data_IF_384191098897
#
_entry.id   IF_384191098897
#
_cell.length_a   1.000
_cell.length_b   1.000
_cell.length_c   1.000
_cell.angle_alpha   90.00
_cell.angle_beta   90.00
_cell.angle_gamma   90.00
#
_symmetry.space_group_name_H-M   'P 1'
#
loop_
_entity.id
_entity.type
_entity.pdbx_description
1 polymer ?
#
# COMPACT_ATOMS: atom_id res chain seq x y z
N UNK A 1 10.08 3.75 2.00
CA UNK A 1 11.17 3.10 1.38
C UNK A 1 12.25 2.96 2.81
N UNK A 2 12.92 3.99 3.27
CA UNK A 2 14.03 4.55 4.28
C UNK A 2 13.09 3.05 5.58
N UNK A 3 12.31 3.32 6.02
CA UNK A 3 11.51 2.68 6.97
C UNK A 3 11.00 1.23 6.70
N UNK A 4 10.89 0.93 5.54
CA UNK A 4 10.99 -0.44 4.98
C UNK A 4 12.32 -1.57 5.54
N UNK A 5 13.11 -0.60 4.91
CA UNK A 5 14.82 -1.21 4.39
C UNK A 5 15.10 -1.66 6.19
N UNK A 6 14.61 -0.91 6.99
CA UNK A 6 15.14 -1.20 8.54
C UNK A 6 14.82 -2.27 9.06
N UNK A 7 13.56 -2.68 8.57
CA UNK A 7 12.60 -4.17 8.65
C UNK A 7 13.74 -5.73 8.43
N UNK A 8 14.06 -5.64 7.22
CA UNK A 8 14.63 -6.69 6.75
C UNK A 8 16.47 -6.52 7.00
N UNK A 9 17.20 -7.49 7.17
CA UNK A 9 18.50 -7.75 6.52
C UNK A 9 19.21 -7.12 5.67
N UNK A 10 20.17 -6.44 5.52
CA UNK A 10 20.95 -5.66 4.95
C UNK A 10 21.30 -6.79 3.17
N UNK A 11 21.58 -7.87 3.58
CA UNK A 11 21.75 -9.08 2.71
C UNK A 11 20.35 -9.54 1.77
N UNK A 12 19.29 -9.29 2.54
CA UNK A 12 17.93 -9.73 1.81
C UNK A 12 17.61 -8.54 0.48
N UNK A 13 17.43 -8.87 -0.35
CA UNK A 13 17.28 -8.14 -1.47
C UNK A 13 15.49 -8.03 -1.14
N UNK A 14 15.00 -6.33 -1.37
CA UNK A 14 13.78 -6.44 -1.41
C UNK A 14 13.01 -5.65 -2.62
N UNK A 15 12.00 -6.36 -2.75
CA UNK A 15 11.56 -6.29 -4.36
C UNK A 15 10.58 -5.33 -4.03
N UNK A 16 10.12 -4.17 -4.94
CA UNK A 16 8.93 -3.24 -4.73
C UNK A 16 8.37 -3.26 -5.85
N UNK A 17 7.03 -3.27 -5.45
CA UNK A 17 6.22 -3.93 -6.72
C UNK A 17 5.20 -2.36 -6.24
N UNK A 18 5.07 -1.18 -7.80
CA UNK A 18 4.57 0.23 -8.02
C UNK A 18 3.70 0.33 -9.12
N UNK A 19 3.60 1.74 -9.20
CA UNK A 19 2.98 2.36 -10.35
C UNK A 19 3.82 2.91 -10.68
N UNK A 20 3.36 3.47 -12.03
CA UNK A 20 4.38 4.60 -12.74
C UNK A 20 4.12 6.30 -12.34
N UNK A 21 3.43 6.43 -10.89
CA UNK A 21 3.41 7.72 -10.51
C UNK A 21 4.89 8.29 -10.64
N UNK A 22 5.05 9.52 -11.53
CA UNK A 22 6.41 10.62 -11.30
C UNK A 22 7.19 10.42 -10.36
N UNK A 23 6.92 10.65 -9.33
CA UNK A 23 7.59 10.97 -8.25
C UNK A 23 8.72 9.48 -7.48
N UNK A 24 8.14 7.92 -7.98
CA UNK A 24 8.87 7.13 -8.27
C UNK A 24 10.01 6.86 -9.07
N UNK A 25 9.65 7.54 -10.30
CA UNK A 25 10.82 8.02 -11.57
C UNK A 25 12.02 8.93 -10.46
N UNK A 26 11.63 9.96 -10.05
CA UNK A 26 12.42 10.09 -9.48
C UNK A 26 14.47 9.67 -9.05
N UNK A 27 15.28 10.36 -9.36
CA UNK A 27 16.75 9.72 -9.29
C UNK A 27 17.15 9.51 -8.00
N UNK A 28 17.09 10.54 -7.02
CA UNK A 28 16.93 10.24 -5.75
C UNK A 28 16.21 8.79 -5.01
N UNK A 29 15.19 8.62 -5.47
CA UNK A 29 14.19 7.10 -5.99
C UNK A 29 15.25 6.07 -6.19
N UNK A 30 15.79 6.32 -7.37
CA UNK A 30 16.03 5.34 -8.24
C UNK A 30 17.40 4.88 -7.52
N UNK A 31 18.43 5.82 -7.33
CA UNK A 31 19.69 5.64 -6.65
C UNK A 31 19.64 5.34 -5.06
N UNK A 32 19.06 5.69 -4.31
CA UNK A 32 18.67 5.13 -3.21
C UNK A 32 18.10 3.90 -2.84
N UNK A 33 17.32 3.46 -4.00
CA UNK A 33 16.90 1.70 -3.93
C UNK A 33 18.44 0.83 -4.20
N UNK A 34 18.55 1.52 -5.45
CA UNK A 34 20.36 0.59 -5.75
C UNK A 34 21.14 0.70 -4.89
N UNK A 35 21.25 1.71 -3.48
CA UNK A 35 22.37 1.42 -2.30
C UNK A 35 21.78 0.79 -1.15
N UNK A 36 20.62 0.22 -1.66
CA UNK A 36 20.11 -0.42 -0.31
C UNK A 36 19.73 -1.51 -0.45
N UNK A 37 20.12 -2.01 -1.97
CA UNK A 37 19.69 -4.04 -2.11
C UNK A 37 18.11 -3.87 -2.26
N UNK A 38 17.42 -2.60 -2.56
CA UNK A 38 16.17 -2.57 -3.27
C UNK A 38 15.90 -2.42 -5.05
N UNK A 39 14.83 -3.24 -5.04
CA UNK A 39 14.56 -3.33 -6.51
C UNK A 39 13.04 -2.88 -7.12
N UNK A 40 13.22 -1.68 -7.82
CA UNK A 40 12.04 -1.51 -8.04
C UNK A 40 11.35 -1.69 -9.04
N UNK A 41 9.99 -2.91 -9.38
CA UNK A 41 9.44 -3.19 -10.09
C UNK A 41 7.93 -2.48 -10.78
N UNK A 42 8.19 -2.08 -11.73
CA UNK A 42 7.07 -1.06 -12.50
C UNK A 42 5.85 -2.07 -12.66
N UNK A 43 4.48 -1.89 -12.31
CA UNK A 43 3.62 -2.33 -12.92
C UNK A 43 3.76 -2.16 -14.62
N UNK A 44 2.87 -2.29 -15.32
CA UNK A 44 2.75 -1.75 -17.22
C UNK A 44 1.77 -0.50 -16.38
N UNK A 45 2.05 0.46 -17.81
CA UNK A 45 1.19 1.58 -17.78
C UNK A 45 0.00 1.51 -17.94
N UNK A 46 -0.95 1.71 -17.44
CA UNK A 46 -2.67 1.82 -17.38
C UNK A 46 -2.81 0.95 -16.97
N UNK A 47 -2.29 -0.78 -16.32
CA UNK A 47 -2.27 -1.68 -15.48
C UNK A 47 -2.21 -1.56 -14.06
N UNK A 48 -3.36 -1.14 -13.43
CA UNK A 48 -3.31 -1.12 -12.11
C UNK A 48 -4.17 -2.04 -11.37
N UNK A 49 -4.68 -2.89 -12.57
CA UNK A 49 -5.21 -4.43 -12.22
C UNK A 49 -4.24 -5.32 -11.96
N UNK A 50 -2.87 -5.01 -11.99
CA UNK A 50 -1.96 -5.71 -11.80
C UNK A 50 -1.01 -5.12 -9.88
N UNK A 51 -1.46 -4.13 -10.16
CA UNK A 51 -1.33 -3.32 -8.52
C UNK A 51 -1.82 -4.08 -7.60
N UNK A 52 -1.15 -4.65 -6.70
CA UNK A 52 -2.16 -5.39 -4.97
C UNK A 52 -1.95 -4.43 -4.37
N UNK A 53 -1.98 -3.21 -4.28
CA UNK A 53 -2.08 -2.35 -3.06
C UNK A 53 -3.50 -1.96 -3.36
N UNK A 54 -4.43 -2.16 -4.64
CA UNK A 54 -5.66 -1.09 -5.19
C UNK A 54 -7.21 -2.31 -4.70
N UNK A 55 -6.68 -3.52 -4.17
CA UNK A 55 -7.55 -3.92 -3.91
C UNK A 55 -8.02 -4.06 -2.17
N UNK A 56 -7.01 -2.94 -1.95
CA UNK A 56 -7.14 -2.83 -0.43
C UNK A 56 -7.68 -1.58 -0.25
N UNK A 57 -7.86 -0.55 -1.59
CA UNK A 57 -8.40 0.72 -1.46
C UNK A 57 -9.98 1.12 -1.32
N UNK A 58 -10.56 -0.19 -1.82
CA UNK A 58 -12.23 -1.01 -1.74
C UNK A 58 -12.63 -1.01 0.11
N UNK A 59 -12.16 -1.84 0.51
CA UNK A 59 -12.12 -2.08 2.05
C UNK A 59 -11.98 -0.38 2.65
N UNK A 60 -10.82 0.35 2.69
CA UNK A 60 -10.45 0.81 3.24
C UNK A 60 -11.44 2.26 3.15
N UNK A 61 -12.14 2.49 2.35
CA UNK A 61 -13.34 3.54 1.53
C UNK A 61 -14.85 3.00 2.12
N UNK A 62 -14.69 2.30 2.55
CA UNK A 62 -15.98 0.73 3.16
C UNK A 62 -16.02 1.44 4.49
N UNK A 63 -14.99 0.86 4.88
CA UNK A 63 -14.98 0.47 6.57
C UNK A 63 -14.21 1.88 7.01
N UNK A 64 -14.01 2.85 6.66
CA UNK A 64 -13.19 4.18 7.34
C UNK A 64 -13.60 5.55 6.73
N UNK A 65 -14.19 5.82 5.11
CA UNK A 65 -14.37 7.10 4.32
C UNK A 65 -16.21 6.99 5.11
N UNK A 66 -17.21 5.50 4.34
CA UNK A 66 -17.99 5.56 4.33
C UNK A 66 -18.95 6.15 5.51
N UNK A 67 -20.12 7.21 5.15
CA UNK A 67 -20.95 7.50 6.53
C UNK A 67 -19.92 8.25 7.54
N UNK A 68 -18.44 8.62 7.63
CA UNK A 68 -17.81 9.09 8.35
C UNK A 68 -17.89 10.66 7.94
N UNK A 69 -17.46 11.11 9.01
CA UNK A 69 -17.50 12.94 9.33
C UNK A 69 -16.27 13.41 10.07
N UNK A 70 -15.06 12.99 10.18
CA UNK A 70 -13.78 13.39 10.76
C UNK A 70 -13.74 14.71 11.05
N UNK A 71 -13.33 15.47 12.50
CA UNK A 71 -13.20 16.90 12.58
C UNK A 71 -11.71 17.53 12.25
N UNK A 72 -11.04 17.07 11.79
CA UNK A 72 -9.72 16.74 11.19
C UNK A 72 -9.11 16.10 10.89
N UNK A 73 -7.51 16.01 9.88
CA UNK A 73 -7.03 14.99 9.52
C UNK A 73 -6.14 14.40 10.41
N UNK A 74 -6.08 14.31 11.77
CA UNK A 74 -5.02 14.03 12.82
C UNK A 74 -6.52 12.68 13.06
N UNK A 75 -7.86 13.13 13.15
CA UNK A 75 -8.94 11.86 13.65
C UNK A 75 -8.94 11.01 12.71
N UNK A 76 -8.76 11.21 10.87
CA UNK A 76 -8.43 10.62 9.92
C UNK A 76 -7.97 10.00 9.95
N UNK A 77 -6.13 10.71 10.03
CA UNK A 77 -5.10 9.26 10.28
C UNK A 77 -5.34 8.25 11.27
N UNK A 78 -5.90 8.58 12.66
CA UNK A 78 -5.90 7.71 13.39
C UNK A 78 -6.96 6.19 13.16
N UNK A 79 -8.23 6.89 12.32
CA UNK A 79 -8.55 6.38 12.16
C UNK A 79 -8.05 5.37 11.21
N UNK A 80 -7.75 5.57 10.19
CA UNK A 80 -6.85 5.16 8.71
C UNK A 80 -6.15 4.04 9.60
N UNK A 81 -5.05 4.14 10.87
CA UNK A 81 -4.32 3.38 11.41
C UNK A 81 -4.72 2.79 12.00
N UNK A 82 -6.10 2.99 12.68
CA UNK A 82 -7.02 1.94 13.56
C UNK A 82 -6.92 0.81 12.74
N UNK A 83 -8.15 0.92 11.58
CA UNK A 83 -8.11 0.05 10.68
C UNK A 83 -7.37 -0.73 9.89
N UNK A 84 -6.12 0.08 9.66
CA UNK A 84 -4.95 -1.18 8.93
C UNK A 84 -4.71 -2.17 10.34
N UNK A 85 -4.26 -1.77 11.62
CA UNK A 85 -3.95 -2.35 12.60
C UNK A 85 -5.07 -3.60 12.74
N UNK A 86 -6.34 -3.52 12.94
CA UNK A 86 -7.41 -4.07 12.54
C UNK A 86 -7.44 -5.26 11.89
N UNK A 87 -7.13 -4.67 10.51
CA UNK A 87 -7.43 -5.54 9.07
C UNK A 87 -6.10 -6.47 9.51
N UNK A 88 -5.14 -6.05 9.60
CA UNK A 88 -3.93 -6.78 9.65
C UNK A 88 -3.70 -7.86 10.65
N UNK A 89 -4.52 -7.99 12.18
CA UNK A 89 -4.87 -8.58 12.87
C UNK A 89 -5.90 -9.80 12.31
N UNK A 90 -6.61 -9.26 11.38
CA UNK A 90 -8.43 -10.14 10.62
C UNK A 90 -7.96 -10.18 9.75
N UNK A 91 -6.85 -10.37 8.98
CA UNK A 91 -6.50 -10.89 7.45
C UNK A 91 -7.80 -11.57 6.72
N UNK A 92 -8.11 -12.65 7.17
CA UNK A 92 -9.52 -13.21 7.04
C UNK A 92 -10.85 -12.80 7.20
N UNK A 93 -10.92 -12.35 7.64
CA UNK A 93 -12.39 -11.43 7.73
C UNK A 93 -13.26 -11.62 6.76
N UNK A 94 -14.43 -12.16 6.92
CA UNK A 94 -15.33 -12.22 5.51
C UNK A 94 -15.59 -10.64 4.47
N UNK A 95 -16.36 -10.18 5.83
CA UNK A 95 -16.59 -8.42 5.18
C UNK A 95 -15.24 -8.19 4.38
N UNK A 96 -13.99 -7.98 4.87
CA UNK A 96 -13.26 -7.65 3.96
C UNK A 96 -12.87 -8.29 2.75
N UNK A 97 -12.38 -9.28 3.04
CA UNK A 97 -12.05 -10.11 1.42
C UNK A 97 -13.35 -10.06 0.89
N UNK A 98 -14.68 -9.47 1.04
CA UNK A 98 -15.71 -9.63 0.41
C UNK A 98 -15.81 -8.14 -0.72
N UNK A 99 -15.20 -7.26 0.30
CA UNK A 99 -14.88 -5.61 -0.70
C UNK A 99 -13.35 -5.25 -1.38
N UNK A 100 -12.37 -6.67 -1.45
CA UNK A 100 -11.51 -6.75 -1.67
C UNK A 100 -11.59 -7.39 -2.71
N UNK A 101 -12.20 -8.29 -3.09
CA UNK A 101 -12.82 -8.98 -4.07
C UNK A 101 -13.53 -8.20 -5.08
N UNK A 102 -14.12 -7.45 -4.54
CA UNK A 102 -15.11 -6.64 -6.01
C UNK A 102 -13.77 -5.97 -6.76
N UNK A 103 -12.35 -5.86 -6.33
CA UNK A 103 -11.33 -5.58 -7.09
C UNK A 103 -10.67 -7.02 -7.89
N UNK A 104 -11.04 -7.05 -9.03
CA UNK A 104 -9.91 -7.77 -9.42
C UNK A 104 -8.59 -7.53 -9.59
N UNK A 105 -7.68 -8.30 -9.36
CA UNK A 105 -6.18 -7.55 -9.01
C UNK A 105 -6.09 -9.52 -9.48
N UNK A 106 -4.92 -9.29 -10.72
CA UNK A 106 -4.24 -10.64 -10.72
C UNK A 106 -3.40 -11.15 -9.80
#
# INVERSE_FOLDING_TARGET
LKVLRRRYHRSERLYIVLDNFSPHHHKKVKTWARENNVELIYTPTYASWLNRIECHFGPLRKFVFEGSNYSSHDELAKAIQAYIRWRNKNKHHEAILKEQNKIKVA
#
